data_IF_087280677994
#
_entry.id   IF_087280677994
#
_cell.length_a   1.000
_cell.length_b   1.000
_cell.length_c   1.000
_cell.angle_alpha   90.00
_cell.angle_beta   90.00
_cell.angle_gamma   90.00
#
_symmetry.space_group_name_H-M   'P 1'
#
loop_
_entity.id
_entity.type
_entity.pdbx_description
1 polymer ?
#
# COMPACT_ATOMS: atom_id res chain seq x y z
N UNK A 1 28.64 2.23 0.55
CA UNK A 1 26.98 2.21 0.65
C UNK A 1 26.66 0.94 1.84
N UNK A 2 26.26 1.16 2.58
CA UNK A 2 25.85 -0.46 4.16
C UNK A 2 24.59 -0.72 2.99
N UNK A 3 24.45 -1.81 3.35
CA UNK A 3 23.29 -3.12 3.02
C UNK A 3 22.06 -2.43 3.52
N UNK A 4 22.14 -1.67 4.97
CA UNK A 4 21.29 -0.82 5.12
C UNK A 4 20.38 0.19 4.41
N UNK A 5 21.31 1.04 3.72
CA UNK A 5 20.94 1.89 2.87
C UNK A 5 20.62 1.00 1.79
N UNK A 6 21.39 0.28 0.83
CA UNK A 6 20.63 -0.07 0.06
C UNK A 6 19.01 -0.99 0.14
N UNK A 7 18.97 -1.97 1.02
CA UNK A 7 17.76 -2.34 1.88
C UNK A 7 16.88 -1.10 1.77
N UNK A 8 16.97 0.44 2.09
CA UNK A 8 16.34 1.28 2.11
C UNK A 8 15.96 2.50 1.26
N UNK A 9 16.49 2.08 -0.22
CA UNK A 9 16.09 2.17 -1.27
C UNK A 9 14.85 1.25 -2.04
N UNK A 10 15.42 -0.73 -1.59
CA UNK A 10 14.75 -0.94 -2.22
C UNK A 10 13.18 -0.75 -2.01
N UNK A 11 13.28 -0.67 -0.74
CA UNK A 11 11.59 -0.26 0.31
C UNK A 11 11.49 0.93 -0.19
N UNK A 12 11.83 2.11 -0.21
CA UNK A 12 11.05 3.32 -0.93
C UNK A 12 10.95 3.66 -2.40
N UNK A 13 11.56 2.46 -3.39
CA UNK A 13 11.22 2.02 -4.41
C UNK A 13 10.07 1.05 -4.85
N UNK A 14 9.95 0.58 -3.96
CA UNK A 14 9.01 -0.81 -4.22
C UNK A 14 7.84 -0.54 -3.29
N UNK A 15 7.61 -0.14 -2.29
CA UNK A 15 6.38 -0.30 -1.07
C UNK A 15 5.28 0.94 -1.46
N UNK A 16 5.14 1.27 -2.59
CA UNK A 16 3.59 1.44 -3.41
C UNK A 16 3.26 0.83 -4.05
N UNK A 17 3.98 0.14 -4.89
CA UNK A 17 3.82 -0.88 -5.66
C UNK A 17 3.31 -2.25 -5.04
N UNK A 18 3.71 -2.33 -3.75
CA UNK A 18 3.22 -3.71 -3.09
C UNK A 18 1.91 -3.54 -2.59
N UNK A 19 2.01 -2.01 -1.58
CA UNK A 19 0.83 -1.77 -1.31
C UNK A 19 -0.75 -1.64 -2.15
N UNK A 20 -0.24 -1.23 -3.52
CA UNK A 20 -1.47 -1.34 -4.45
C UNK A 20 -1.57 -2.65 -4.58
N UNK A 21 -1.19 -3.76 -4.70
CA UNK A 21 -1.07 -5.04 -5.42
C UNK A 21 -1.79 -5.88 -4.46
N UNK A 22 -1.32 -5.26 -3.17
CA UNK A 22 -2.35 -5.94 -1.99
C UNK A 22 -3.83 -5.13 -1.80
N UNK A 23 -4.09 -4.10 -2.36
CA UNK A 23 -5.65 -3.39 -2.14
C UNK A 23 -6.28 -3.77 -3.39
N UNK A 24 -5.52 -4.73 -4.46
CA UNK A 24 -5.61 -5.06 -5.77
C UNK A 24 -6.50 -6.28 -5.70
N UNK A 25 -6.00 -7.20 -4.89
CA UNK A 25 -6.86 -8.15 -3.97
C UNK A 25 -7.89 -8.24 -3.64
N UNK A 26 -7.99 -7.45 -2.55
CA UNK A 26 -9.40 -6.67 -1.85
C UNK A 26 -9.17 -5.26 -1.49
N UNK A 27 -10.18 -5.11 -0.83
CA UNK A 27 -9.99 -4.01 0.24
C UNK A 27 -9.72 -4.01 1.25
N UNK A 28 -9.10 -3.14 1.54
CA UNK A 28 -8.06 -3.41 3.13
C UNK A 28 -8.43 -2.14 3.90
N UNK A 29 -8.06 -2.43 5.24
CA UNK A 29 -7.70 -0.84 6.12
C UNK A 29 -6.17 -0.87 6.31
N UNK A 30 -6.07 0.51 7.08
CA UNK A 30 -4.70 0.39 7.18
C UNK A 30 -3.77 -0.43 8.39
N UNK A 31 -4.49 -1.25 8.86
CA UNK A 31 -3.34 -2.05 10.26
C UNK A 31 -3.62 -3.16 9.13
N UNK A 32 -4.50 -3.63 8.13
CA UNK A 32 -4.06 -5.12 7.83
C UNK A 32 -2.99 -4.84 6.63
N UNK A 33 -3.08 -3.73 6.11
CA UNK A 33 -1.79 -3.12 5.32
C UNK A 33 -0.53 -3.20 6.12
N UNK A 34 -0.34 -2.39 7.26
CA UNK A 34 0.54 -2.40 7.94
C UNK A 34 0.79 -4.19 8.79
N UNK A 35 0.00 -4.59 9.35
CA UNK A 35 0.53 -6.53 9.69
C UNK A 35 0.41 -7.19 8.68
N UNK A 36 0.16 -7.06 7.40
CA UNK A 36 0.64 -7.92 5.82
C UNK A 36 2.39 -7.11 5.48
N UNK A 37 2.35 -6.37 5.79
CA UNK A 37 3.95 -6.10 5.78
C UNK A 37 5.00 -6.03 6.50
N UNK A 38 4.62 -6.70 7.56
CA UNK A 38 5.26 -6.97 8.70
C UNK A 38 5.53 -8.35 8.45
N UNK A 39 5.33 -9.02 7.44
CA UNK A 39 5.75 -10.21 7.31
C UNK A 39 6.98 -10.48 6.14
N UNK A 40 7.22 -9.13 5.86
CA UNK A 40 8.21 -9.10 4.70
C UNK A 40 9.21 -8.06 5.58
N UNK A 41 10.28 -8.59 6.04
CA UNK A 41 11.39 -7.81 6.84
C UNK A 41 11.85 -6.43 5.90
N UNK A 42 11.65 -6.67 4.85
CA UNK A 42 12.54 -5.58 3.69
C UNK A 42 11.21 -4.14 3.53
N UNK A 43 9.88 -4.83 3.46
CA UNK A 43 9.26 -3.93 3.63
C UNK A 43 8.43 -3.78 4.17
N UNK A 44 8.44 -3.78 5.80
CA UNK A 44 7.95 -3.87 6.87
C UNK A 44 7.96 -2.16 7.56
N UNK A 45 6.72 -1.80 7.55
CA UNK A 45 6.87 0.20 7.68
C UNK A 45 5.78 0.30 8.77
N UNK A 46 5.88 1.45 9.72
CA UNK A 46 5.05 1.57 10.94
C UNK A 46 4.22 2.42 10.01
N UNK A 47 2.92 3.08 11.13
CA UNK A 47 1.20 4.31 10.41
C UNK A 47 1.88 5.57 9.87
N UNK A 48 3.48 5.80 10.40
CA UNK A 48 3.65 7.08 10.28
C UNK A 48 4.38 7.48 8.97
N UNK A 49 4.62 6.08 8.26
CA UNK A 49 4.97 5.70 6.82
C UNK A 49 3.62 5.55 6.16
N UNK A 50 3.27 4.39 6.41
CA UNK A 50 1.94 3.78 5.57
C UNK A 50 0.97 5.13 5.23
N UNK A 51 0.15 5.40 6.39
CA UNK A 51 -0.88 6.34 6.05
C UNK A 51 -0.39 7.86 5.45
N UNK A 52 0.60 8.22 5.23
CA UNK A 52 1.08 9.59 4.46
C UNK A 52 0.91 8.80 3.17
N UNK A 53 1.26 7.58 2.80
CA UNK A 53 1.67 7.04 1.80
C UNK A 53 0.17 7.06 1.06
N UNK A 54 -0.59 6.22 1.85
CA UNK A 54 -1.98 5.93 1.40
C UNK A 54 -2.63 7.37 0.89
N UNK A 55 -2.53 8.69 1.79
CA UNK A 55 -3.13 9.72 1.42
C UNK A 55 -2.29 10.32 0.09
N UNK A 56 -0.99 10.24 0.13
CA UNK A 56 -0.70 10.94 -1.62
C UNK A 56 -1.33 9.76 -2.27
N UNK A 57 -1.19 8.43 -2.36
CA UNK A 57 -2.38 7.16 -3.52
C UNK A 57 -4.08 7.91 -3.97
N UNK A 58 -4.48 8.23 -2.29
CA UNK A 58 -6.14 8.55 -2.61
C UNK A 58 -5.72 9.99 -3.25
N UNK A 59 -4.82 10.78 -3.11
CA UNK A 59 -4.54 12.14 -3.91
C UNK A 59 -4.57 12.08 -5.27
N UNK A 60 -3.91 11.12 -5.49
CA UNK A 60 -3.46 10.67 -6.80
C UNK A 60 -4.28 9.69 -7.45
N UNK A 61 -5.61 9.77 -7.03
CA UNK A 61 -6.57 8.94 -7.36
C UNK A 61 -6.41 7.72 -7.87
N UNK A 62 -5.45 6.89 -7.57
CA UNK A 62 -5.08 5.37 -7.25
C UNK A 62 -5.39 4.79 -6.70
N UNK A 63 -6.22 4.90 -5.54
CA UNK A 63 -7.07 4.54 -4.33
C UNK A 63 -8.46 5.30 -4.44
N UNK A 64 -9.64 4.44 -4.38
CA UNK A 64 -10.65 4.79 -2.94
C UNK A 64 -10.70 4.39 -1.90
N UNK A 65 -11.97 5.12 -1.17
CA UNK A 65 -12.47 5.11 0.49
C UNK A 65 -13.52 4.99 0.88
N UNK A 66 -13.84 4.08 1.59
CA UNK A 66 -15.09 3.59 2.22
C UNK A 66 -14.75 3.38 3.58
N UNK A 67 -15.70 4.34 4.34
CA UNK A 67 -16.53 4.34 5.91
C UNK A 67 -16.86 2.65 5.53
N UNK A 68 -16.44 1.80 6.59
CA UNK A 68 -17.21 0.51 6.91
C UNK A 68 -17.44 0.56 8.14
N UNK A 69 -18.60 -0.05 8.64
CA UNK A 69 -18.75 -0.58 10.14
C UNK A 69 -17.83 -1.73 10.52
N UNK A 70 -17.27 -1.63 11.52
CA UNK A 70 -16.86 -2.85 12.36
C UNK A 70 -17.34 -3.63 13.46
N UNK A 71 -16.97 -4.51 13.96
CA UNK A 71 -17.67 -5.04 14.69
C UNK A 71 -18.41 -4.16 16.05
N UNK A 72 -19.66 -4.65 16.62
CA UNK A 72 -20.47 -3.77 17.79
C UNK A 72 -19.26 -3.37 18.74
N UNK A 73 -19.63 -2.29 19.11
CA UNK A 73 -18.52 -1.47 19.98
C UNK A 73 -17.20 -0.89 19.10
N UNK A 74 -16.98 -1.10 18.41
CA UNK A 74 -15.39 -0.92 17.12
C UNK A 74 -15.67 0.53 16.73
N UNK A 75 -14.79 1.43 16.40
CA UNK A 75 -14.71 2.75 15.55
C UNK A 75 -15.61 1.83 14.08
N UNK A 76 -15.42 2.67 12.97
CA UNK A 76 -15.59 2.85 11.90
C UNK A 76 -14.50 2.69 11.10
N UNK A 77 -14.30 1.68 10.29
CA UNK A 77 -12.69 1.44 9.83
C UNK A 77 -12.77 1.84 8.41
N UNK A 78 -12.00 2.92 8.10
CA UNK A 78 -11.82 3.16 6.22
C UNK A 78 -10.95 2.00 5.41
N UNK A 79 -11.88 1.61 4.98
CA UNK A 79 -11.05 1.00 3.84
C UNK A 79 -10.84 1.46 2.54
N UNK A 80 -9.45 1.00 1.82
CA UNK A 80 -9.12 1.50 0.50
C UNK A 80 -9.55 0.13 -0.14
N UNK A 81 -9.91 1.11 -1.64
CA UNK A 81 -10.07 0.37 -2.51
C UNK A 81 -9.13 0.66 -4.32
N UNK A 82 -8.71 -0.33 -5.05
CA UNK A 82 -8.56 -0.10 -6.35
C UNK A 82 -9.04 0.80 -7.14
N UNK A 83 -8.87 2.07 -7.42
CA UNK A 83 -9.65 2.42 -8.59
C UNK A 83 -9.12 1.97 -10.50
N UNK A 84 -9.91 2.14 -11.24
CA UNK A 84 -9.57 2.47 -12.69
C UNK A 84 -7.73 2.46 -12.96
N UNK A 85 -7.90 4.00 -12.17
CA UNK A 85 -6.75 5.03 -12.79
C UNK A 85 -5.52 3.89 -11.90
N UNK A 86 -5.99 3.10 -10.64
CA UNK A 86 -4.85 2.53 -9.72
C UNK A 86 -4.74 1.06 -10.67
N UNK A 87 -4.98 0.67 -11.14
CA UNK A 87 -5.17 -0.71 -12.10
C UNK A 87 -4.42 -0.19 -13.32
N UNK A 88 -4.32 0.75 -14.26
CA UNK A 88 -3.89 1.28 -15.18
C UNK A 88 -2.38 1.53 -14.54
N UNK A 89 -1.86 1.84 -13.55
CA UNK A 89 -0.71 2.33 -12.86
C UNK A 89 -0.29 1.16 -12.14
N UNK A 90 -0.93 0.17 -11.47
CA UNK A 90 0.05 -0.99 -11.56
C UNK A 90 -0.04 -1.82 -12.32
N UNK A 91 -0.55 -1.60 -13.95
CA UNK A 91 -0.01 -2.30 -15.19
C UNK A 91 0.89 -1.65 -16.20
N UNK A 92 0.75 -0.57 -15.71
CA UNK A 92 2.54 0.02 -16.20
C UNK A 92 3.82 -0.34 -15.62
N UNK A 93 3.38 -0.24 -13.83
CA UNK A 93 4.43 -0.58 -13.08
C UNK A 93 5.10 -2.10 -13.22
N UNK A 94 4.00 -2.99 -13.35
CA UNK A 94 4.48 -4.59 -13.63
C UNK A 94 5.39 -5.15 -15.07
N UNK A 95 5.21 -4.13 -16.16
CA UNK A 95 5.52 -4.08 -17.34
C UNK A 95 7.43 -3.67 -16.76
N UNK A 96 7.40 -2.38 -16.60
CA UNK A 96 8.89 -2.12 -16.14
C UNK A 96 9.50 -3.59 -14.63
N UNK A 97 8.75 -3.58 -14.13
CA UNK A 97 9.28 -4.88 -13.34
C UNK A 97 9.56 -5.62 -14.18
N UNK A 98 8.83 -6.41 -14.95
CA UNK A 98 9.05 -7.16 -15.76
C UNK A 98 10.33 -7.21 -16.83
N UNK A 99 10.74 -6.42 -17.13
CA UNK A 99 12.08 -5.66 -17.75
C UNK A 99 13.00 -5.49 -16.75
N UNK A 100 13.40 -5.86 -15.83
CA UNK A 100 14.41 -5.54 -15.19
C UNK A 100 15.11 -7.20 -14.72
#
# INVERSE_FOLDING_TARGET
MNIDDWKSQIKRGTLDFCILLMIRQRPSYGYEIISTLEKYPILAAKENTIYPLLRRLMKEEYLSSSWQESAEGLPPRKYYSITDKGLEYIFAMSQEWNNL
#
